data_IF_111222862838
#
_entry.id   IF_111222862838
#
_cell.length_a   1.000
_cell.length_b   1.000
_cell.length_c   1.000
_cell.angle_alpha   90.00
_cell.angle_beta   90.00
_cell.angle_gamma   90.00
#
_symmetry.space_group_name_H-M   'P 1'
#
loop_
_entity.id
_entity.type
_entity.pdbx_description
1 polymer ?
#
# COMPACT_ATOMS: atom_id res chain seq x y z
N UNK A 1 18.09 13.58 -8.26
CA UNK A 1 17.22 13.79 -9.38
C UNK A 1 16.65 12.56 -9.41
N UNK A 2 17.31 11.39 -9.09
CA UNK A 2 16.74 9.90 -9.62
C UNK A 2 15.24 9.61 -8.41
N UNK A 3 15.16 10.07 -7.84
CA UNK A 3 13.66 10.07 -6.91
C UNK A 3 12.50 11.19 -7.61
N UNK A 4 12.93 12.18 -8.25
CA UNK A 4 12.03 13.02 -8.76
C UNK A 4 11.62 12.01 -10.70
N UNK A 5 12.56 11.63 -11.07
CA UNK A 5 12.19 11.05 -12.56
C UNK A 5 11.80 9.60 -11.93
N UNK A 6 11.68 8.71 -10.81
CA UNK A 6 10.91 7.45 -10.56
C UNK A 6 9.77 7.59 -10.46
N UNK A 7 9.48 9.33 -9.92
CA UNK A 7 7.93 9.70 -9.34
C UNK A 7 7.11 10.03 -10.77
N UNK A 8 7.97 10.79 -11.70
CA UNK A 8 7.51 11.06 -12.58
C UNK A 8 6.91 9.74 -13.78
N UNK A 9 7.77 8.94 -13.50
CA UNK A 9 7.60 7.45 -14.07
C UNK A 9 6.27 6.87 -13.86
N UNK A 10 5.93 6.68 -12.61
CA UNK A 10 5.19 6.50 -11.50
C UNK A 10 3.82 6.86 -12.06
N UNK A 11 3.47 8.22 -11.72
CA UNK A 11 2.57 9.23 -12.75
C UNK A 11 2.45 8.55 -13.60
N UNK A 12 2.76 8.56 -15.31
CA UNK A 12 2.54 8.27 -16.14
C UNK A 12 2.29 6.88 -16.53
N UNK A 13 3.13 5.99 -15.79
CA UNK A 13 2.32 4.58 -15.90
C UNK A 13 0.97 4.11 -14.88
N UNK A 14 0.86 5.62 -14.75
CA UNK A 14 -0.96 5.07 -13.51
C UNK A 14 -0.58 4.06 -12.74
N UNK A 15 0.39 3.86 -11.96
CA UNK A 15 0.32 2.88 -10.94
C UNK A 15 -0.91 3.42 -9.56
N UNK A 16 -1.05 2.25 -9.35
CA UNK A 16 -1.93 2.09 -8.31
C UNK A 16 -1.41 2.97 -6.97
N UNK A 17 -0.41 3.14 -6.28
CA UNK A 17 0.32 4.01 -5.68
C UNK A 17 0.76 4.99 -5.73
N UNK A 18 0.62 5.64 -6.96
CA UNK A 18 1.42 6.52 -7.78
C UNK A 18 2.77 7.36 -7.13
N UNK A 19 2.05 8.72 -6.71
CA UNK A 19 3.09 9.45 -5.87
C UNK A 19 3.50 9.03 -4.55
N UNK A 20 2.37 8.42 -3.97
CA UNK A 20 2.54 8.62 -2.59
C UNK A 20 3.22 6.92 -2.11
N UNK A 21 3.41 6.03 -2.89
CA UNK A 21 4.37 5.17 -2.63
C UNK A 21 5.62 5.51 -2.48
N UNK A 22 6.29 6.37 -3.28
CA UNK A 22 7.53 7.17 -2.88
C UNK A 22 7.82 7.45 -1.81
N UNK A 23 6.72 8.43 -1.85
CA UNK A 23 7.13 9.60 -0.51
C UNK A 23 6.97 9.06 0.70
N UNK A 24 6.10 7.79 1.02
CA UNK A 24 6.04 6.93 1.86
C UNK A 24 6.87 6.12 1.79
N UNK A 25 7.67 5.48 1.36
CA UNK A 25 9.09 4.88 1.20
C UNK A 25 10.36 5.96 2.00
N UNK A 26 10.06 7.17 1.23
CA UNK A 26 11.17 7.87 1.96
C UNK A 26 10.87 8.85 3.21
N UNK A 27 9.51 9.42 3.33
CA UNK A 27 9.25 9.65 4.76
C UNK A 27 9.86 8.96 5.90
N UNK A 28 9.37 7.36 5.59
CA UNK A 28 10.00 6.00 6.78
C UNK A 28 11.73 6.15 7.09
N UNK A 29 12.50 6.48 5.46
CA UNK A 29 13.40 6.06 5.41
C UNK A 29 14.15 7.65 6.73
N UNK A 30 13.86 8.90 5.92
CA UNK A 30 14.25 9.97 6.46
C UNK A 30 13.46 10.15 7.85
N UNK A 31 12.86 10.21 8.03
CA UNK A 31 12.33 9.90 9.77
C UNK A 31 12.52 8.73 10.67
N UNK A 32 13.10 7.76 10.18
CA UNK A 32 13.30 6.30 10.78
C UNK A 32 13.94 6.51 12.27
N UNK A 33 14.62 7.48 13.08
CA UNK A 33 15.02 7.32 14.26
C UNK A 33 14.04 8.49 15.07
N UNK A 34 13.11 9.11 14.49
CA UNK A 34 11.86 9.68 14.97
C UNK A 34 10.67 8.75 14.77
N UNK A 35 10.03 8.12 15.79
CA UNK A 35 8.79 6.94 15.56
C UNK A 35 7.63 7.82 14.96
N UNK A 36 7.56 9.28 16.37
CA UNK A 36 6.63 10.23 16.50
C UNK A 36 6.22 11.03 15.49
N UNK A 37 7.57 11.47 14.48
CA UNK A 37 7.38 11.99 13.08
C UNK A 37 7.27 11.37 12.24
N UNK A 38 7.52 10.13 12.24
CA UNK A 38 7.20 8.79 11.27
C UNK A 38 5.89 8.68 11.23
N UNK A 39 5.14 8.60 12.20
CA UNK A 39 3.87 8.38 12.47
C UNK A 39 3.23 9.24 11.73
N UNK A 40 3.31 10.15 12.19
CA UNK A 40 2.38 11.81 11.53
C UNK A 40 2.61 11.56 10.18
N UNK A 41 4.01 11.17 9.53
CA UNK A 41 3.93 11.29 7.76
C UNK A 41 3.38 10.51 7.42
N UNK A 42 3.81 8.98 7.97
CA UNK A 42 2.68 7.93 7.63
C UNK A 42 1.07 8.12 7.15
N UNK A 43 0.65 8.84 8.41
CA UNK A 43 -1.36 8.86 8.69
C UNK A 43 -1.21 10.06 7.83
N UNK A 44 -0.31 11.16 7.26
CA UNK A 44 -1.07 12.08 6.47
C UNK A 44 -0.88 11.72 4.83
N UNK A 45 0.03 10.99 4.92
CA UNK A 45 0.34 10.21 3.62
C UNK A 45 -0.82 8.99 3.45
N UNK A 46 -1.43 8.62 4.10
CA UNK A 46 -2.56 7.58 3.98
C UNK A 46 -3.60 8.39 3.85
N UNK A 47 -4.00 9.22 4.26
CA UNK A 47 -5.21 10.12 4.15
C UNK A 47 -5.28 10.89 2.90
N UNK A 48 -4.15 11.50 2.66
CA UNK A 48 -3.99 11.79 1.40
C UNK A 48 -4.51 10.75 0.09
N UNK A 49 -4.11 9.83 0.33
CA UNK A 49 -4.30 8.60 -0.43
C UNK A 49 -5.63 8.20 -0.34
N UNK A 50 -6.33 7.87 0.28
CA UNK A 50 -7.53 8.17 0.97
C UNK A 50 -9.42 8.73 0.27
N UNK A 51 -8.42 10.32 0.77
CA UNK A 51 -8.79 11.22 -0.15
C UNK A 51 -8.92 11.59 -1.48
N UNK A 52 -7.93 10.66 -2.29
CA UNK A 52 -7.79 11.16 -3.78
C UNK A 52 -8.76 9.76 -3.94
N UNK A 53 -9.09 8.60 -3.68
CA UNK A 53 -9.56 7.26 -3.81
C UNK A 53 -10.99 7.96 -3.42
N UNK A 54 -11.63 8.11 -2.51
CA UNK A 54 -12.83 8.35 -2.04
C UNK A 54 -13.35 9.93 -1.94
N UNK A 55 -12.36 10.92 -2.24
CA UNK A 55 -13.41 12.32 -2.08
C UNK A 55 -13.66 12.66 -0.92
N UNK A 56 -13.53 14.16 -0.45
CA UNK A 56 -13.91 14.43 0.79
C UNK A 56 -15.09 14.69 0.73
N UNK A 57 -16.07 13.86 1.30
CA UNK A 57 -16.88 14.10 2.27
C UNK A 57 -17.35 13.37 3.53
N UNK A 58 -18.05 14.27 4.37
CA UNK A 58 -18.98 13.41 5.42
C UNK A 58 -19.23 12.31 5.20
N UNK A 59 -20.05 11.88 4.42
CA UNK A 59 -20.72 10.39 4.43
C UNK A 59 -19.17 9.38 4.13
N UNK A 60 -18.48 10.06 3.10
CA UNK A 60 -17.25 9.35 2.87
C UNK A 60 -16.58 8.80 4.15
N UNK A 61 -16.17 9.72 4.94
CA UNK A 61 -15.34 9.30 5.98
C UNK A 61 -15.71 8.32 6.96
N UNK A 62 -17.71 8.58 7.31
CA UNK A 62 -17.78 7.28 7.97
C UNK A 62 -18.14 5.81 7.39
N UNK A 63 -17.87 5.86 5.63
CA UNK A 63 -18.15 4.85 4.61
C UNK A 63 -17.33 3.83 5.24
N UNK A 64 -17.85 2.53 5.24
CA UNK A 64 -16.94 1.31 5.58
C UNK A 64 -15.84 0.94 4.69
N UNK A 65 -15.50 1.41 3.54
CA UNK A 65 -14.53 1.08 2.45
C UNK A 65 -13.52 1.73 2.76
N UNK A 66 -13.65 3.52 3.45
CA UNK A 66 -12.80 4.44 3.78
C UNK A 66 -12.09 3.71 5.53
N UNK A 67 -13.03 3.86 6.31
CA UNK A 67 -12.60 2.75 7.81
C UNK A 67 -11.41 1.75 7.28
N UNK A 68 -11.95 0.82 6.37
CA UNK A 68 -11.04 -0.69 5.93
C UNK A 68 -9.89 0.15 5.43
N UNK A 69 -10.26 0.62 4.81
CA UNK A 69 -8.64 1.27 3.93
C UNK A 69 -7.67 1.65 4.99
N UNK A 70 -8.33 2.76 5.38
CA UNK A 70 -7.10 3.49 6.87
C UNK A 70 -6.96 2.47 7.99
N UNK A 71 -7.21 1.51 8.36
CA UNK A 71 -6.76 0.72 9.25
C UNK A 71 -6.39 -0.32 8.56
N UNK A 72 -6.01 -0.99 7.28
CA UNK A 72 -5.47 -1.69 6.75
C UNK A 72 -3.99 -0.96 6.49
N UNK A 73 -4.19 0.26 5.94
CA UNK A 73 -3.06 0.95 6.11
C UNK A 73 -2.13 1.31 7.21
N UNK A 74 -3.16 1.49 8.33
CA UNK A 74 -2.30 1.88 9.76
C UNK A 74 -1.64 0.56 10.36
N UNK A 75 -2.62 -0.52 10.26
CA UNK A 75 -1.82 -2.26 10.54
C UNK A 75 -0.77 -2.26 9.31
N UNK A 76 -0.55 -2.25 8.26
CA UNK A 76 0.89 -2.03 7.20
C UNK A 76 1.75 -1.64 8.13
N UNK A 77 1.84 -0.19 8.18
CA UNK A 77 2.59 0.70 8.92
C UNK A 77 3.14 0.03 10.48
N UNK A 78 2.18 -0.94 11.10
CA UNK A 78 2.43 -1.04 12.15
C UNK A 78 3.64 -2.57 12.12
N UNK A 79 3.06 -3.37 11.22
CA UNK A 79 3.73 -4.38 10.92
C UNK A 79 5.32 -4.41 10.24
N UNK A 80 5.02 -3.34 9.26
CA UNK A 80 6.00 -3.24 9.01
C UNK A 80 7.65 -2.18 9.91
N UNK A 81 6.87 -1.22 10.86
CA UNK A 81 7.63 -0.75 11.89
C UNK A 81 7.90 -1.50 13.38
N UNK A 82 7.37 -2.86 13.99
CA UNK A 82 7.37 -3.63 14.40
C UNK A 82 8.39 -5.18 14.56
N UNK A 83 7.71 -5.78 13.12
CA UNK A 83 8.07 -6.70 12.40
C UNK A 83 9.76 -6.78 11.74
N UNK A 84 9.56 -6.18 10.98
CA UNK A 84 10.41 -5.47 10.11
C UNK A 84 11.61 -4.48 10.93
N UNK A 85 12.41 -5.24 11.86
CA UNK A 85 13.25 -4.79 12.80
C UNK A 85 14.51 -4.20 12.08
N UNK A 86 14.58 -3.97 10.84
CA UNK A 86 15.56 -3.53 10.35
C UNK A 86 16.64 -4.59 10.05
N UNK A 87 16.48 -5.81 10.44
CA UNK A 87 17.64 -6.70 10.34
C UNK A 87 17.34 -7.44 8.92
N UNK A 88 18.07 -7.91 8.29
CA UNK A 88 18.39 -8.59 6.83
C UNK A 88 17.53 -10.14 7.69
N UNK A 89 15.81 -10.06 7.14
CA UNK A 89 15.40 -11.77 7.65
C UNK A 89 15.95 -12.20 6.99
N UNK A 90 15.90 -14.14 7.70
CA UNK A 90 16.46 -14.86 7.01
C UNK A 90 15.89 -15.08 6.12
N UNK A 91 16.47 -15.47 5.08
CA UNK A 91 15.97 -15.83 3.69
C UNK A 91 15.67 -17.37 3.59
N UNK A 92 14.79 -17.84 4.52
CA UNK A 92 14.34 -19.50 3.93
C UNK A 92 14.09 -19.67 2.75
N UNK A 93 14.95 -20.61 1.95
CA UNK A 93 14.43 -21.02 0.45
C UNK A 93 13.03 -21.25 0.52
N UNK A 94 12.50 -21.55 1.75
CA UNK A 94 10.63 -21.87 1.66
C UNK A 94 9.75 -20.59 1.21
N UNK A 95 10.34 -19.59 1.80
CA UNK A 95 9.45 -18.16 1.41
C UNK A 95 9.96 -17.60 -0.07
N UNK A 96 11.35 -18.29 -0.75
CA UNK A 96 11.09 -17.83 -2.27
C UNK A 96 10.00 -18.31 -2.72
N UNK A 97 9.82 -19.88 -2.58
CA UNK A 97 9.08 -20.97 -3.30
C UNK A 97 7.77 -20.88 -2.76
N UNK A 98 7.03 -19.95 -1.88
CA UNK A 98 5.71 -19.70 -1.21
C UNK A 98 5.34 -18.60 -2.33
N UNK A 99 6.29 -17.55 -2.77
CA UNK A 99 6.15 -16.63 -3.51
C UNK A 99 6.07 -16.49 -5.07
N UNK A 100 6.61 -18.17 -5.50
CA UNK A 100 6.85 -18.26 -6.73
C UNK A 100 5.25 -18.77 -6.97
N UNK A 101 4.49 -19.80 -6.10
CA UNK A 101 3.20 -20.49 -6.87
C UNK A 101 2.33 -19.25 -6.08
N UNK A 102 2.59 -18.45 -4.92
CA UNK A 102 1.03 -17.71 -4.86
C UNK A 102 1.16 -16.64 -5.81
N UNK A 103 2.10 -16.41 -6.48
CA UNK A 103 2.06 -15.05 -7.30
C UNK A 103 0.96 -15.14 -8.91
N UNK A 104 1.45 -16.37 -9.03
CA UNK A 104 0.56 -17.23 -10.17
C UNK A 104 -0.88 -17.45 -9.61
N UNK A 105 -1.35 -17.45 -8.93
CA UNK A 105 -2.17 -18.13 -8.01
C UNK A 105 -3.24 -16.79 -7.57
N UNK A 106 -3.05 -15.69 -7.02
CA UNK A 106 -3.47 -14.46 -6.95
C UNK A 106 -4.08 -13.77 -8.60
N UNK A 107 -2.76 -13.95 -9.41
CA UNK A 107 -3.65 -13.49 -10.54
C UNK A 107 -4.89 -14.31 -10.95
N UNK A 108 -4.47 -15.98 -11.14
CA UNK A 108 -5.90 -16.50 -11.42
C UNK A 108 -7.05 -15.89 -10.15
N UNK A 109 -6.97 -16.00 -9.02
CA UNK A 109 -8.26 -15.67 -7.97
C UNK A 109 -8.55 -14.24 -8.47
N UNK A 110 -7.82 -13.17 -8.95
CA UNK A 110 -8.32 -12.26 -9.54
C UNK A 110 -9.15 -12.29 -11.11
N UNK A 111 -8.74 -13.17 -11.98
CA UNK A 111 -9.02 -13.76 -12.96
C UNK A 111 -10.47 -14.49 -12.54
N UNK A 112 -10.72 -15.36 -11.62
CA UNK A 112 -11.92 -15.99 -11.00
C UNK A 112 -13.16 -14.45 -10.68
N UNK A 113 -12.90 -13.65 -9.76
CA UNK A 113 -13.49 -12.81 -9.27
C UNK A 113 -13.54 -12.10 -10.39
N UNK A 114 -13.10 -11.68 -10.90
CA UNK A 114 -13.87 -10.94 -12.66
C UNK A 114 -14.78 -11.31 -13.31
N UNK A 115 -14.46 -13.44 -13.56
CA UNK A 115 -15.26 -13.93 -14.56
C UNK A 115 -16.75 -13.77 -13.58
N UNK A 116 -17.16 -13.94 -12.33
CA UNK A 116 -18.16 -13.92 -11.32
C UNK A 116 -18.75 -12.63 -11.29
N UNK A 117 -17.76 -11.66 -11.56
CA UNK A 117 -18.23 -9.83 -11.25
C UNK A 117 -19.25 -10.03 -12.46
N UNK A 118 -18.75 -10.50 -13.41
CA UNK A 118 -19.05 -10.40 -15.55
C UNK A 118 -20.68 -10.82 -15.55
N UNK A 119 -20.55 -12.10 -14.94
CA UNK A 119 -22.04 -12.89 -15.15
C UNK A 119 -23.46 -12.41 -14.22
N UNK A 120 -22.72 -11.62 -13.25
CA UNK A 120 -23.90 -10.89 -12.61
C UNK A 120 -24.29 -9.84 -12.69
N UNK A 121 -23.70 -8.88 -13.83
CA UNK A 121 -23.97 -7.87 -14.50
C UNK A 121 -24.41 -8.28 -15.84
N UNK A 122 -24.86 -9.00 -15.97
CA UNK A 122 -25.71 -10.12 -16.93
C UNK A 122 -27.51 -10.62 -16.77
#
# INVERSE_FOLDING_TARGET
MAIVALDAVTLLLQSEWMLFGILIVLGLHIFREKPKIRLIWFTVCAFCVEFISNGLSLYTLISPPFLFGMFFLLLSYFVMTVLCSGKKGKHPKFAKWFFYIFYPAHLLMIYFVKLAAEKVNL
#
